data_IF_647351048149
#
_entry.id   IF_647351048149
#
_cell.length_a   1.000
_cell.length_b   1.000
_cell.length_c   1.000
_cell.angle_alpha   90.00
_cell.angle_beta   90.00
_cell.angle_gamma   90.00
#
_symmetry.space_group_name_H-M   'P 1'
#
loop_
_entity.id
_entity.type
_entity.pdbx_description
1 polymer ?
#
# COMPACT_ATOMS: atom_id res chain seq x y z
N UNK A 1 30.72 14.55 -13.61
CA UNK A 1 30.71 14.03 -12.45
C UNK A 1 29.19 13.56 -12.15
N UNK A 2 28.41 12.59 -13.60
CA UNK A 2 27.38 12.64 -13.76
C UNK A 2 26.57 11.42 -14.11
N UNK A 3 27.86 10.23 -14.36
CA UNK A 3 27.61 8.90 -14.92
C UNK A 3 27.05 8.04 -14.27
N UNK A 4 27.12 8.26 -12.89
CA UNK A 4 26.97 6.98 -11.65
C UNK A 4 25.79 7.59 -11.16
N UNK A 5 25.56 8.64 -10.90
CA UNK A 5 23.77 8.93 -10.29
C UNK A 5 22.93 9.02 -11.70
N UNK A 6 23.24 8.61 -13.24
CA UNK A 6 22.42 8.51 -14.36
C UNK A 6 22.02 7.06 -14.29
N UNK A 7 23.05 6.19 -13.72
CA UNK A 7 22.41 5.38 -14.10
C UNK A 7 21.99 4.41 -12.34
N UNK A 8 22.31 5.04 -11.64
CA UNK A 8 21.42 4.67 -10.35
C UNK A 8 20.26 4.81 -10.41
N UNK A 9 20.10 6.33 -11.24
CA UNK A 9 18.39 6.46 -11.28
C UNK A 9 18.27 5.59 -12.58
N UNK A 10 18.30 4.97 -13.46
CA UNK A 10 18.24 3.87 -14.71
C UNK A 10 18.17 2.67 -13.82
N UNK A 11 18.54 2.18 -12.85
CA UNK A 11 18.63 0.89 -12.37
C UNK A 11 17.37 0.67 -11.34
N UNK A 12 17.00 1.76 -10.71
CA UNK A 12 15.75 2.48 -9.88
C UNK A 12 14.90 1.96 -10.33
N UNK A 13 14.66 2.87 -11.82
CA UNK A 13 13.37 3.44 -12.64
C UNK A 13 12.78 1.48 -12.86
N UNK A 14 13.23 0.41 -13.55
CA UNK A 14 13.32 -0.88 -14.03
C UNK A 14 12.24 -1.99 -12.49
N UNK A 15 12.18 -1.64 -11.72
CA UNK A 15 11.93 -2.22 -10.47
C UNK A 15 10.44 -1.83 -10.34
N UNK A 16 10.07 -0.09 -10.60
CA UNK A 16 8.72 -0.02 -10.63
C UNK A 16 7.87 -0.65 -12.08
N UNK A 17 8.80 -0.69 -12.62
CA UNK A 17 7.37 -0.60 -14.21
C UNK A 17 7.02 -2.35 -14.16
N UNK A 18 7.16 -3.36 -14.06
CA UNK A 18 6.83 -4.75 -13.81
C UNK A 18 5.14 -5.23 -12.99
N UNK A 19 5.43 -4.21 -11.87
CA UNK A 19 4.18 -3.64 -10.97
C UNK A 19 2.65 -2.88 -12.18
N UNK A 20 3.15 -2.34 -13.18
CA UNK A 20 2.11 -1.77 -13.20
C UNK A 20 1.56 -2.33 -14.94
N UNK A 21 2.69 -2.98 -15.51
CA UNK A 21 2.87 -3.73 -16.67
C UNK A 21 1.99 -5.36 -16.74
N UNK A 22 1.23 -6.20 -15.16
CA UNK A 22 1.12 -6.22 -14.73
C UNK A 22 -0.79 -6.25 -14.78
N UNK A 23 -0.60 -5.20 -14.83
CA UNK A 23 -2.39 -4.32 -15.31
C UNK A 23 -2.75 -4.39 -16.71
N UNK A 24 -1.87 -5.25 -17.46
CA UNK A 24 -2.78 -5.34 -19.16
C UNK A 24 -3.32 -6.95 -19.17
N UNK A 25 -3.77 -6.88 -17.95
CA UNK A 25 -4.74 -7.81 -17.98
C UNK A 25 -6.39 -7.00 -17.99
N UNK A 26 -7.38 -7.56 -18.92
CA UNK A 26 -8.33 -6.97 -19.19
C UNK A 26 -9.07 -6.58 -18.03
N UNK A 27 -9.54 -5.13 -17.79
CA UNK A 27 -10.57 -5.44 -16.47
C UNK A 27 -11.89 -6.14 -17.41
N UNK A 28 -12.09 -7.13 -17.11
CA UNK A 28 -12.69 -8.21 -17.46
C UNK A 28 -14.15 -8.06 -16.71
N UNK A 29 -14.88 -7.58 -17.34
CA UNK A 29 -16.72 -7.19 -17.31
C UNK A 29 -17.13 -7.79 -16.04
N UNK A 30 -17.22 -6.93 -14.98
CA UNK A 30 -18.85 -7.12 -14.32
C UNK A 30 -19.76 -7.13 -15.72
N UNK A 31 -19.73 -7.54 -16.52
CA UNK A 31 -21.12 -7.68 -17.21
C UNK A 31 -22.30 -8.49 -16.61
N UNK A 32 -21.98 -8.33 -14.82
CA UNK A 32 -22.99 -8.65 -14.50
C UNK A 32 -23.93 -7.21 -14.63
N UNK A 33 -25.03 -7.12 -15.33
CA UNK A 33 -25.64 -6.17 -14.85
C UNK A 33 -26.29 -5.41 -13.47
N UNK A 34 -25.58 -4.88 -13.16
CA UNK A 34 -26.50 -4.53 -11.49
C UNK A 34 -27.72 -3.50 -12.21
N UNK A 35 -28.68 -4.75 -11.19
CA UNK A 35 -29.99 -4.50 -11.79
C UNK A 35 -30.11 -3.17 -10.37
N UNK A 36 -29.21 -2.78 -9.79
CA UNK A 36 -29.53 -1.78 -8.50
C UNK A 36 -27.82 -1.06 -8.14
N UNK A 37 -27.69 0.33 -7.93
CA UNK A 37 -26.80 1.21 -7.65
C UNK A 37 -26.22 0.68 -6.19
N UNK A 38 -27.41 0.21 -5.18
CA UNK A 38 -27.09 0.13 -3.89
C UNK A 38 -26.20 -1.02 -3.74
N UNK A 39 -26.10 -1.81 -4.86
CA UNK A 39 -25.65 -3.01 -4.22
C UNK A 39 -24.54 -3.14 -4.20
N UNK A 40 -23.67 -2.24 -5.16
CA UNK A 40 -22.48 -2.36 -5.72
C UNK A 40 -21.93 -1.27 -4.58
N UNK A 41 -22.40 -0.10 -4.29
CA UNK A 41 -21.68 0.61 -2.71
C UNK A 41 -22.21 -0.30 -1.79
N UNK A 42 -22.77 -1.35 -1.39
CA UNK A 42 -22.55 -1.76 -0.35
C UNK A 42 -21.28 -3.12 -0.02
N UNK A 43 -21.26 -3.26 -1.84
CA UNK A 43 -19.72 -4.35 -1.67
C UNK A 43 -18.51 -3.86 -1.78
N UNK A 44 -18.41 -2.55 -2.40
CA UNK A 44 -17.24 -0.95 -2.28
C UNK A 44 -16.88 -0.91 -0.78
N UNK A 45 -18.13 -0.88 -0.18
CA UNK A 45 -17.50 -0.39 1.25
C UNK A 45 -17.42 -2.09 2.22
N UNK A 46 -18.04 -2.53 1.94
CA UNK A 46 -17.26 -3.64 2.65
C UNK A 46 -15.85 -4.18 2.35
N UNK A 47 -15.62 -4.31 0.71
CA UNK A 47 -14.02 -5.00 0.80
C UNK A 47 -12.88 -3.62 1.45
N UNK A 48 -13.63 -1.84 1.12
CA UNK A 48 -12.92 -1.25 1.79
C UNK A 48 -12.50 -1.41 3.36
N UNK A 49 -13.85 -1.31 4.46
CA UNK A 49 -13.89 -2.27 5.60
C UNK A 49 -12.64 -3.17 5.67
N UNK A 50 -13.04 -4.42 5.10
CA UNK A 50 -11.81 -5.53 5.64
C UNK A 50 -10.08 -4.96 5.15
N UNK A 51 -10.20 -4.14 3.97
CA UNK A 51 -8.83 -3.71 3.97
C UNK A 51 -8.36 -3.17 4.51
N UNK A 52 -9.21 -2.01 5.38
CA UNK A 52 -9.07 -1.27 6.67
C UNK A 52 -8.40 -2.10 7.74
N UNK A 53 -9.17 -3.26 7.88
CA UNK A 53 -8.96 -4.37 8.94
C UNK A 53 -7.97 -4.83 9.00
N UNK A 54 -7.77 -5.12 7.88
CA UNK A 54 -6.41 -6.13 7.53
C UNK A 54 -5.14 -4.92 7.40
N UNK A 55 -5.09 -3.86 7.05
CA UNK A 55 -3.72 -2.60 7.46
C UNK A 55 -3.68 -2.50 8.54
N UNK A 56 -4.36 -2.21 9.74
CA UNK A 56 -4.68 -1.71 11.29
C UNK A 56 -3.91 -2.79 11.79
N UNK A 57 -4.35 -4.48 11.00
CA UNK A 57 -3.46 -5.93 12.32
C UNK A 57 -2.06 -5.78 11.52
N UNK A 58 -1.66 -5.48 10.44
CA UNK A 58 -0.68 -5.51 9.12
C UNK A 58 0.56 -4.15 10.52
N UNK A 59 0.07 -2.90 10.38
CA UNK A 59 0.56 -1.82 11.05
C UNK A 59 0.78 -2.37 12.70
N UNK A 60 -0.16 -2.73 13.32
CA UNK A 60 -0.36 -3.53 14.87
C UNK A 60 1.32 -4.69 15.37
N UNK A 61 1.49 -5.74 14.10
CA UNK A 61 1.67 -6.88 13.69
C UNK A 61 2.95 -6.14 13.62
N UNK A 62 3.48 -5.06 12.16
CA UNK A 62 4.91 -4.31 12.45
C UNK A 62 5.16 -3.70 13.81
N UNK A 63 4.42 -2.97 14.39
CA UNK A 63 4.86 -2.36 15.57
C UNK A 63 5.56 -3.14 16.57
N UNK A 64 4.82 -3.93 16.52
CA UNK A 64 5.43 -5.26 17.46
C UNK A 64 6.92 -5.90 16.98
N UNK A 65 7.08 -6.46 16.00
CA UNK A 65 8.36 -6.63 15.29
C UNK A 65 9.36 -5.43 15.25
N UNK A 66 9.19 -4.23 15.40
CA UNK A 66 10.34 -2.70 15.60
C UNK A 66 10.11 -2.59 17.33
N UNK A 67 11.20 -3.39 17.78
CA UNK A 67 10.92 -2.83 19.69
C UNK A 67 12.10 -1.59 19.69
N UNK A 68 10.95 -0.07 19.55
CA UNK A 68 11.43 0.71 19.92
C UNK A 68 10.01 1.71 19.56
N UNK A 69 9.53 2.27 20.74
CA UNK A 69 8.30 2.79 20.82
C UNK A 69 8.01 4.04 19.19
N UNK A 70 7.66 3.63 18.17
CA UNK A 70 7.83 4.28 17.07
C UNK A 70 6.34 5.77 17.65
N UNK A 71 5.34 5.59 18.09
CA UNK A 71 4.64 5.94 18.92
C UNK A 71 5.16 7.28 19.53
N UNK A 72 5.78 7.05 20.88
CA UNK A 72 6.46 8.02 21.95
C UNK A 72 8.03 8.71 21.30
N UNK A 73 8.85 7.89 20.54
CA UNK A 73 9.53 8.76 18.97
C UNK A 73 8.77 10.00 18.38
N UNK A 74 7.74 9.86 17.41
CA UNK A 74 6.74 10.59 16.79
C UNK A 74 6.11 11.63 18.09
N UNK A 75 5.83 11.67 19.15
CA UNK A 75 4.93 12.77 19.95
C UNK A 75 6.10 12.95 20.96
N UNK A 76 7.14 12.57 21.68
CA UNK A 76 8.02 13.08 22.62
C UNK A 76 9.12 13.37 21.85
N UNK A 77 10.18 12.62 21.12
CA UNK A 77 11.37 13.24 20.23
C UNK A 77 11.01 13.88 19.57
N UNK A 78 9.72 14.11 18.74
CA UNK A 78 9.16 14.71 17.26
C UNK A 78 10.14 14.25 16.59
N UNK A 79 10.36 13.27 16.20
CA UNK A 79 11.48 13.01 15.26
C UNK A 79 10.89 12.52 14.14
N UNK A 80 11.44 13.32 13.06
CA UNK A 80 10.84 13.25 11.24
C UNK A 80 11.41 11.75 10.87
N UNK A 81 12.35 11.52 11.14
CA UNK A 81 13.20 10.05 10.36
C UNK A 81 11.82 9.09 10.81
N UNK A 82 11.33 9.04 12.07
CA UNK A 82 10.82 7.55 12.65
C UNK A 82 9.56 8.02 11.83
N UNK A 83 9.09 9.12 11.86
CA UNK A 83 7.75 9.39 10.98
C UNK A 83 7.42 9.09 9.57
N UNK A 84 8.52 9.20 8.77
CA UNK A 84 9.01 9.04 7.67
C UNK A 84 8.94 6.83 7.23
N UNK A 85 10.12 7.18 8.23
CA UNK A 85 9.90 5.26 8.43
C UNK A 85 8.01 4.57 8.86
N UNK A 86 7.52 4.77 9.78
CA UNK A 86 5.97 4.84 9.78
C UNK A 86 5.44 5.13 8.58
N UNK A 87 5.35 5.86 7.58
CA UNK A 87 4.69 6.15 6.78
C UNK A 87 5.35 5.39 5.51
N UNK A 88 5.71 5.11 5.48
CA UNK A 88 6.33 3.86 4.71
C UNK A 88 5.65 3.00 4.59
N UNK A 89 6.28 2.37 5.96
CA UNK A 89 6.25 1.29 6.34
C UNK A 89 3.96 0.94 6.20
N UNK A 90 3.34 1.97 6.43
CA UNK A 90 1.63 1.93 6.26
C UNK A 90 1.49 1.91 4.78
N UNK A 91 2.49 2.74 3.80
CA UNK A 91 2.04 2.43 2.54
C UNK A 91 2.38 1.66 2.02
N UNK A 92 3.49 0.67 2.61
CA UNK A 92 3.78 -1.13 2.19
C UNK A 92 2.97 -2.25 2.36
N UNK A 93 2.03 -2.04 3.64
CA UNK A 93 0.78 -2.86 4.47
C UNK A 93 -0.14 -2.38 2.77
N UNK A 94 -0.38 -1.25 2.58
CA UNK A 94 -1.66 -0.69 1.36
C UNK A 94 -1.49 -1.42 0.83
N UNK A 95 0.03 -1.03 -0.38
CA UNK A 95 -0.25 -1.76 -1.54
C UNK A 95 -0.44 -3.49 -1.32
N UNK A 96 0.47 -3.87 -0.43
CA UNK A 96 0.41 -5.49 -0.27
C UNK A 96 -1.32 -5.94 -0.22
N UNK A 97 -2.15 -5.17 0.37
CA UNK A 97 -3.73 -5.35 0.93
C UNK A 97 -4.29 -4.72 -0.49
N UNK A 98 -3.98 -4.09 -1.62
CA UNK A 98 -4.17 -4.20 -2.77
C UNK A 98 -4.34 -4.70 -3.80
N UNK A 99 -2.83 -5.37 -3.95
CA UNK A 99 -2.35 -6.91 -4.73
C UNK A 99 -3.41 -7.84 -3.89
N UNK A 100 -3.30 -8.28 -3.21
CA UNK A 100 -4.22 -9.40 -2.33
C UNK A 100 -5.33 -9.27 -2.60
N UNK A 101 -6.05 -8.24 -3.17
CA UNK A 101 -7.48 -8.14 -3.55
C UNK A 101 -7.88 -8.18 -4.51
N UNK A 102 -6.97 -7.60 -5.62
CA UNK A 102 -6.71 -7.59 -7.15
C UNK A 102 -6.20 -8.76 -7.60
N UNK A 103 -5.08 -9.87 -6.92
CA UNK A 103 -4.88 -11.05 -7.27
C UNK A 103 -6.42 -12.35 -7.25
#
# INVERSE_FOLDING_TARGET
MNKLMLRTCALLLPLVLPVTALAAEPETSTHLHANSVPQALGLMVAFALVGIAVAIVGYRLFDKFTPGDLHKEILENKNVAVAIIAAAVILGVCIIVAAAIMG
#
